data_IF_068365858413
#
_entry.id   IF_068365858413
#
_cell.length_a   1.000
_cell.length_b   1.000
_cell.length_c   1.000
_cell.angle_alpha   90.00
_cell.angle_beta   90.00
_cell.angle_gamma   90.00
#
_symmetry.space_group_name_H-M   'P 1'
#
loop_
_entity.id
_entity.type
_entity.pdbx_description
1 polymer ?
#
# COMPACT_ATOMS: atom_id res chain seq x y z
N UNK A 1 8.64 -21.08 -4.74
CA UNK A 1 7.41 -20.29 -5.05
C UNK A 1 7.67 -19.34 -5.83
N UNK A 2 7.27 -19.05 -6.88
CA UNK A 2 7.32 -17.91 -7.51
C UNK A 2 5.97 -16.18 -7.38
N UNK A 3 6.99 -15.39 -7.39
CA UNK A 3 6.36 -14.09 -6.96
C UNK A 3 5.14 -13.80 -8.53
N UNK A 4 5.33 -14.12 -9.38
CA UNK A 4 4.04 -14.36 -9.63
C UNK A 4 3.02 -15.34 -9.88
N UNK A 5 3.25 -16.49 -9.30
CA UNK A 5 2.61 -17.13 -9.10
C UNK A 5 1.57 -16.70 -8.38
N UNK A 6 2.24 -16.39 -7.10
CA UNK A 6 1.26 -15.75 -5.66
C UNK A 6 0.49 -14.59 -6.01
N UNK A 7 0.98 -13.66 -7.00
CA UNK A 7 -0.26 -12.53 -7.79
C UNK A 7 -1.21 -12.99 -8.41
N UNK A 8 -0.52 -13.83 -9.17
CA UNK A 8 -2.23 -14.48 -9.76
C UNK A 8 -2.72 -15.45 -8.87
N UNK A 9 -2.20 -16.34 -7.98
CA UNK A 9 -3.26 -16.96 -6.97
C UNK A 9 -4.28 -15.53 -6.15
N UNK A 10 -3.12 -14.63 -5.74
CA UNK A 10 -4.14 -13.09 -5.20
C UNK A 10 -5.57 -12.58 -5.66
N UNK A 11 -5.40 -12.52 -7.10
CA UNK A 11 -5.97 -11.54 -7.61
C UNK A 11 -7.30 -13.15 -8.10
N UNK A 12 -7.30 -14.26 -8.56
CA UNK A 12 -7.84 -15.28 -8.33
C UNK A 12 -9.20 -15.21 -7.00
N UNK A 13 -8.32 -14.84 -5.98
CA UNK A 13 -9.00 -15.54 -4.62
C UNK A 13 -9.20 -13.51 -3.53
N UNK A 14 -9.35 -12.80 -4.67
CA UNK A 14 -9.25 -11.27 -3.92
C UNK A 14 -11.08 -11.06 -3.01
N UNK A 15 -12.02 -11.83 -3.74
CA UNK A 15 -13.17 -11.40 -3.59
C UNK A 15 -13.57 -12.10 -2.23
N UNK A 16 -12.89 -12.92 -1.64
CA UNK A 16 -13.17 -14.05 -0.98
C UNK A 16 -12.50 -14.31 0.72
N UNK A 17 -11.39 -13.45 0.19
CA UNK A 17 -9.58 -13.52 1.07
C UNK A 17 -9.41 -12.06 1.42
N UNK A 18 -9.26 -12.04 3.21
CA UNK A 18 -8.90 -10.91 3.64
C UNK A 18 -7.26 -11.10 3.67
N UNK A 19 -6.49 -11.33 2.46
CA UNK A 19 -5.06 -11.74 2.28
C UNK A 19 -4.29 -9.63 1.96
N UNK A 20 -3.20 -9.40 3.02
CA UNK A 20 -2.17 -8.51 2.44
C UNK A 20 -0.83 -9.20 2.05
N UNK A 21 -0.21 -9.23 1.24
CA UNK A 21 0.99 -9.45 0.71
C UNK A 21 1.90 -8.78 0.72
N UNK A 22 3.00 -8.78 0.97
CA UNK A 22 4.45 -7.73 0.40
C UNK A 22 5.30 -8.33 -0.04
N UNK A 23 5.69 -7.57 -1.42
CA UNK A 23 6.55 -8.15 -2.52
C UNK A 23 8.14 -7.03 -1.25
N UNK A 24 9.01 -8.26 -1.16
CA UNK A 24 10.61 -7.60 -0.84
C UNK A 24 11.43 -8.26 -2.10
N UNK A 25 12.69 -7.46 -1.57
CA UNK A 25 13.44 -7.85 -2.93
C UNK A 25 14.18 -6.52 -3.19
N UNK A 26 15.49 -6.70 -3.59
CA UNK A 26 16.29 -5.31 -4.80
C UNK A 26 15.62 -4.36 -5.32
N UNK A 27 16.08 -3.38 -5.78
CA UNK A 27 15.76 -2.44 -6.49
C UNK A 27 15.18 -3.18 -7.75
N UNK A 28 15.37 -2.56 -8.69
CA UNK A 28 14.76 -3.42 -10.14
C UNK A 28 14.21 -4.53 -10.34
N UNK A 29 13.87 -5.42 -9.21
CA UNK A 29 13.34 -6.75 -9.30
C UNK A 29 11.86 -7.03 -9.94
N UNK A 30 11.18 -5.81 -10.36
CA UNK A 30 9.45 -5.55 -10.85
C UNK A 30 8.76 -5.24 -9.98
N UNK A 31 8.90 -5.30 -8.45
CA UNK A 31 8.04 -5.15 -7.62
C UNK A 31 6.64 -4.45 -7.90
N UNK A 32 7.19 -3.27 -8.46
CA UNK A 32 6.15 -2.11 -8.64
C UNK A 32 5.62 -2.35 -10.35
N UNK A 33 5.56 -3.34 -11.01
CA UNK A 33 5.38 -4.13 -12.44
C UNK A 33 4.65 -4.84 -11.96
N UNK A 34 4.98 -6.16 -10.55
CA UNK A 34 4.03 -6.69 -10.52
C UNK A 34 2.39 -6.43 -9.66
N UNK A 35 2.89 -5.06 -8.67
CA UNK A 35 1.76 -4.34 -8.18
C UNK A 35 1.01 -3.90 -9.14
N UNK A 36 1.42 -2.88 -10.43
CA UNK A 36 0.64 -2.22 -11.25
C UNK A 36 -0.61 -3.33 -11.84
N UNK A 37 0.63 -4.97 -12.36
CA UNK A 37 -0.40 -5.73 -13.21
C UNK A 37 -1.36 -6.36 -12.05
N UNK A 38 -1.76 -6.77 -10.69
CA UNK A 38 -2.62 -6.94 -9.82
C UNK A 38 -3.55 -5.97 -9.96
N UNK A 39 -3.12 -4.57 -9.82
CA UNK A 39 -4.23 -3.29 -9.69
C UNK A 39 -4.85 -3.15 -11.57
N UNK A 40 -4.15 -3.61 -12.25
CA UNK A 40 -5.05 -3.48 -13.76
C UNK A 40 -5.69 -4.91 -13.92
N UNK A 41 -5.57 -5.75 -13.56
CA UNK A 41 -6.76 -6.72 -13.17
C UNK A 41 -7.77 -6.81 -12.87
N UNK A 42 -7.48 -6.31 -10.98
CA UNK A 42 -8.37 -5.91 -10.33
C UNK A 42 -9.61 -4.37 -10.69
N UNK A 43 -8.72 -3.43 -11.43
CA UNK A 43 -9.51 -2.53 -12.63
C UNK A 43 -10.22 -3.22 -13.02
N UNK A 44 -9.76 -3.97 -14.61
CA UNK A 44 -10.86 -5.06 -15.48
C UNK A 44 -11.76 -5.54 -14.62
N UNK A 45 -11.86 -5.93 -13.39
CA UNK A 45 -12.74 -6.92 -12.38
C UNK A 45 -13.50 -5.60 -11.78
N UNK A 46 -13.80 -4.24 -12.00
CA UNK A 46 -14.41 -3.26 -11.20
C UNK A 46 -13.97 -3.06 -10.09
N UNK A 47 -12.80 -3.29 -9.38
CA UNK A 47 -12.36 -3.06 -8.24
C UNK A 47 -11.65 -2.02 -8.22
N UNK A 48 -11.84 -0.78 -7.23
CA UNK A 48 -10.91 0.47 -7.09
C UNK A 48 -9.92 -0.01 -6.37
N UNK A 49 -8.38 0.80 -6.70
CA UNK A 49 -7.38 0.59 -6.71
C UNK A 49 -6.55 1.83 -6.76
N UNK A 50 -5.89 1.91 -5.28
CA UNK A 50 -4.36 2.99 -5.41
C UNK A 50 -3.50 2.56 -5.14
N UNK A 51 -2.62 2.84 -5.65
CA UNK A 51 -1.30 3.29 -5.63
C UNK A 51 -0.57 4.53 -5.15
N UNK A 52 0.34 4.54 -3.87
CA UNK A 52 0.23 6.09 -3.22
C UNK A 52 1.86 5.95 -2.73
N UNK A 53 2.84 6.60 -2.80
CA UNK A 53 3.87 6.75 -1.80
C UNK A 53 3.47 7.02 -0.78
N UNK A 54 4.46 6.37 0.52
CA UNK A 54 4.60 7.01 1.53
C UNK A 54 4.56 8.61 2.03
N UNK A 55 5.45 9.13 0.20
CA UNK A 55 5.91 10.86 0.98
C UNK A 55 4.55 11.47 0.30
N UNK A 56 3.81 10.78 -0.65
CA UNK A 56 2.58 11.54 -0.61
C UNK A 56 1.58 11.82 -0.21
N UNK A 57 1.45 10.03 0.95
CA UNK A 57 0.49 9.92 2.20
C UNK A 57 0.84 11.36 3.37
N UNK A 58 2.33 10.97 3.10
CA UNK A 58 2.93 12.31 4.25
C UNK A 58 2.84 13.66 3.77
N UNK A 59 2.66 13.94 2.64
CA UNK A 59 2.62 15.43 2.32
C UNK A 59 1.07 15.27 1.94
N UNK A 60 -0.28 14.89 1.43
CA UNK A 60 -1.44 14.91 1.80
C UNK A 60 -1.45 15.37 3.52
N UNK A 61 -1.07 14.73 4.02
CA UNK A 61 -1.87 14.85 5.33
C UNK A 61 -1.20 15.56 6.37
N UNK A 62 0.28 16.33 5.95
CA UNK A 62 0.14 18.00 6.35
C UNK A 62 -0.56 18.98 5.54
N UNK A 63 -1.15 18.69 3.98
CA UNK A 63 -1.80 19.91 3.42
C UNK A 63 -3.15 20.27 4.41
N UNK A 64 -3.75 18.86 4.71
CA UNK A 64 -4.92 18.74 5.82
C UNK A 64 -4.68 19.25 6.64
N UNK A 65 -3.55 20.18 7.46
CA UNK A 65 -3.57 20.56 8.28
C UNK A 65 -3.22 22.12 7.85
N UNK A 66 -3.31 22.87 6.50
CA UNK A 66 -3.26 23.91 5.86
C UNK A 66 -4.28 24.60 5.36
N UNK A 67 -5.20 23.46 4.96
CA UNK A 67 -6.45 24.15 4.30
C UNK A 67 -7.41 23.51 5.14
N UNK A 68 -7.93 24.44 5.64
CA UNK A 68 -9.78 23.80 6.03
C UNK A 68 -10.52 22.83 5.41
N UNK A 69 -10.27 22.73 4.34
CA UNK A 69 -11.06 21.68 2.92
C UNK A 69 -11.31 20.56 3.03
N UNK A 70 -10.25 20.05 3.89
CA UNK A 70 -10.59 18.71 3.68
C UNK A 70 -9.31 17.90 5.03
N UNK A 71 -10.32 17.23 5.55
CA UNK A 71 -10.03 16.77 7.10
C UNK A 71 -8.77 15.21 6.88
N UNK A 72 -7.51 15.14 8.01
CA UNK A 72 -7.18 14.37 8.24
C UNK A 72 -8.22 12.71 8.05
N UNK A 73 -9.34 12.88 8.81
CA UNK A 73 -10.07 11.85 8.80
C UNK A 73 -10.87 11.59 7.24
N UNK A 74 -10.76 12.40 6.34
CA UNK A 74 -11.52 12.52 4.73
C UNK A 74 -10.85 11.69 4.31
N UNK A 75 -8.79 12.36 4.45
CA UNK A 75 -7.95 11.11 3.78
C UNK A 75 -7.56 9.86 4.05
N UNK A 76 -7.98 9.39 5.10
CA UNK A 76 -7.79 8.25 5.57
C UNK A 76 -8.91 7.35 5.12
N UNK A 77 -10.28 7.96 5.13
CA UNK A 77 -11.43 7.54 5.11
C UNK A 77 -11.41 6.99 3.35
N UNK A 78 -11.03 7.91 2.33
CA UNK A 78 -10.34 7.84 1.36
C UNK A 78 -9.35 6.53 1.18
N UNK A 79 -8.56 6.67 1.78
CA UNK A 79 -7.55 5.55 1.65
C UNK A 79 -8.19 4.43 1.71
N UNK A 80 -8.85 3.89 3.11
CA UNK A 80 -9.58 3.12 3.60
C UNK A 80 -10.37 2.40 2.73
N UNK A 81 -11.41 2.95 2.03
CA UNK A 81 -12.43 2.70 1.15
C UNK A 81 -12.56 2.15 0.05
N UNK A 82 -10.62 1.98 -0.60
CA UNK A 82 -10.57 1.14 -1.59
C UNK A 82 -10.23 -0.13 -1.44
N UNK A 83 -10.77 -1.12 -3.22
CA UNK A 83 -10.69 -2.52 -2.64
C UNK A 83 -9.21 -2.82 -2.16
N UNK A 84 -8.29 -2.04 -3.08
CA UNK A 84 -6.94 -2.43 -3.09
C UNK A 84 -5.85 -1.38 -2.76
N UNK A 85 -5.41 -1.32 -1.06
CA UNK A 85 -4.63 0.32 -1.14
C UNK A 85 -2.46 -0.48 -1.17
N UNK A 86 -1.80 0.15 -2.21
CA UNK A 86 -0.74 -0.15 -2.53
C UNK A 86 0.32 0.72 -2.11
N UNK A 87 1.05 0.57 -0.96
CA UNK A 87 2.13 1.15 -0.55
C UNK A 87 3.44 1.09 -0.71
N UNK A 88 3.59 2.04 -1.65
CA UNK A 88 5.29 1.83 -1.96
C UNK A 88 6.40 2.50 -1.33
N UNK A 89 7.47 2.02 -1.15
CA UNK A 89 8.84 3.49 -0.87
C UNK A 89 8.69 3.02 0.94
N UNK A 90 8.11 2.38 1.50
CA UNK A 90 7.81 2.40 2.84
C UNK A 90 9.33 2.14 3.85
N UNK A 91 9.77 1.57 3.49
CA UNK A 91 11.42 1.59 4.19
C UNK A 91 12.68 2.60 3.36
N UNK A 92 12.04 3.85 2.86
CA UNK A 92 13.09 4.75 2.43
C UNK A 92 13.10 6.09 3.52
N UNK A 93 12.03 5.72 4.48
CA UNK A 93 11.29 6.47 5.25
C UNK A 93 11.06 6.63 6.53
N UNK A 94 11.93 5.29 6.80
CA UNK A 94 11.81 4.99 8.21
C UNK A 94 12.39 5.72 9.29
N UNK A 95 12.20 6.80 9.80
CA UNK A 95 12.25 7.76 10.58
C UNK A 95 10.34 8.61 10.73
N UNK A 96 9.39 7.82 10.41
CA UNK A 96 8.02 7.97 10.78
C UNK A 96 7.62 7.63 12.44
N UNK A 97 7.74 8.31 13.55
CA UNK A 97 7.23 7.85 14.82
C UNK A 97 5.72 8.40 14.34
N UNK A 98 5.14 7.32 13.77
CA UNK A 98 3.19 7.15 14.22
C UNK A 98 3.23 7.24 15.42
N UNK A 99 2.16 8.56 15.68
CA UNK A 99 2.10 8.49 16.70
C UNK A 99 0.44 7.65 16.87
N UNK A 100 0.16 6.77 17.62
CA UNK A 100 -1.03 5.65 17.73
C UNK A 100 -2.00 7.03 18.83
N UNK A 101 -2.85 7.73 17.35
CA UNK A 101 -4.07 8.10 17.95
C UNK A 101 -5.25 6.76 17.63
N UNK A 102 -5.79 6.53 18.90
CA UNK A 102 -7.05 5.49 18.91
C UNK A 102 -7.80 5.00 18.34
N UNK A 103 -7.89 5.15 16.56
CA UNK A 103 -8.97 4.70 15.91
C UNK A 103 -8.56 3.30 15.40
N UNK A 104 -9.29 2.62 15.64
CA UNK A 104 -9.34 1.40 15.31
C UNK A 104 -9.96 1.33 13.89
N UNK A 105 -8.88 0.89 12.61
CA UNK A 105 -9.35 0.93 11.33
C UNK A 105 -10.00 -0.74 10.84
N UNK A 106 -11.17 -0.09 10.59
CA UNK A 106 -12.01 -1.09 9.84
C UNK A 106 -11.17 -2.16 9.30
N UNK A 107 -11.15 -3.51 9.35
CA UNK A 107 -10.37 -4.50 8.77
C UNK A 107 -10.47 -5.20 7.50
N UNK A 108 -11.08 -3.98 6.44
CA UNK A 108 -11.82 -4.49 4.92
C UNK A 108 -10.51 -3.77 3.95
N UNK A 109 -9.29 -3.50 4.13
CA UNK A 109 -8.44 -3.27 3.64
C UNK A 109 -6.90 -4.15 3.09
N UNK A 110 -6.64 -4.92 2.69
CA UNK A 110 -5.73 -5.18 1.70
C UNK A 110 -4.41 -4.21 2.47
N UNK A 111 -3.57 -4.26 3.20
CA UNK A 111 -2.52 -3.38 2.94
C UNK A 111 -1.44 -4.22 2.82
N UNK A 112 -0.30 -3.68 1.76
CA UNK A 112 0.39 -3.62 0.96
C UNK A 112 1.72 -3.20 1.88
N UNK A 113 2.87 -3.48 1.69
CA UNK A 113 3.79 -3.05 2.53
C UNK A 113 5.21 -3.38 1.21
N UNK A 114 5.99 -2.63 1.33
CA UNK A 114 7.09 -2.81 0.72
C UNK A 114 8.51 -1.76 1.47
N UNK A 115 9.26 -3.00 2.15
CA UNK A 115 10.44 -2.79 2.35
C UNK A 115 11.69 -2.94 1.84
N UNK A 116 12.61 -1.62 1.78
CA UNK A 116 14.21 -1.99 1.28
C UNK A 116 15.04 -2.60 2.09
N UNK A 117 15.06 -3.63 1.61
CA UNK A 117 16.59 -4.69 2.08
C UNK A 117 17.45 -3.94 2.85
N UNK A 118 17.48 -3.78 4.40
CA UNK A 118 18.89 -2.98 4.32
C UNK A 118 19.83 -3.74 4.50
N UNK A 119 19.80 -5.24 4.46
CA UNK A 119 20.45 -6.20 5.55
C UNK A 119 22.14 -6.61 4.26
N UNK A 120 22.26 -5.28 3.30
CA UNK A 120 23.75 -5.68 2.00
C UNK A 120 24.52 -4.91 2.53
N UNK A 121 23.94 -3.73 3.06
CA UNK A 121 25.85 -3.12 4.10
C UNK A 121 26.48 -3.15 4.69
N UNK A 122 26.68 -4.64 5.20
CA UNK A 122 27.25 -5.33 6.02
C UNK A 122 28.14 -6.42 5.40
N UNK A 123 29.09 -6.70 4.40
CA UNK A 123 30.09 -7.44 4.13
C UNK A 123 31.11 -6.85 3.50
#
# INVERSE_FOLDING_TARGET
MNALSKARQYVEEFDGNIASFIFSGKPGTGKNHLAAAICNELLLRGKSVLIITVADIMSAMKDTFRNSGTSEEQLLNDLSNVDLLVIDEIGVQTRIEIRKSDHQPDRRSPLFFQTPNRDADQQ
#
